data_IF_659313036143
#
_entry.id   IF_659313036143
#
_cell.length_a   1.000
_cell.length_b   1.000
_cell.length_c   1.000
_cell.angle_alpha   90.00
_cell.angle_beta   90.00
_cell.angle_gamma   90.00
#
_symmetry.space_group_name_H-M   'P 1'
#
loop_
_entity.id
_entity.type
_entity.pdbx_description
1 polymer ?
#
# COMPACT_ATOMS: atom_id res chain seq x y z
N UNK A 1 -13.14 12.65 16.62
CA UNK A 1 -13.30 13.02 15.48
C UNK A 1 -13.47 12.48 13.98
N UNK A 2 -12.71 12.98 13.81
CA UNK A 2 -11.15 13.02 12.07
C UNK A 2 -10.92 11.38 12.61
N UNK A 3 -10.29 11.11 13.30
CA UNK A 3 -9.43 10.35 13.50
C UNK A 3 -9.93 8.39 12.78
N UNK A 4 -11.07 8.51 13.31
CA UNK A 4 -11.98 7.14 13.74
C UNK A 4 -12.94 7.49 11.64
N UNK A 5 -12.98 8.58 11.36
CA UNK A 5 -13.51 9.00 10.05
C UNK A 5 -12.72 8.04 9.42
N UNK A 6 -11.00 8.92 9.32
CA UNK A 6 -9.84 8.59 8.46
C UNK A 6 -9.81 7.20 8.10
N UNK A 7 -9.80 6.39 9.68
CA UNK A 7 -9.38 4.58 9.61
C UNK A 7 -10.43 3.95 8.84
N UNK A 8 -12.03 4.51 8.95
CA UNK A 8 -12.73 3.63 8.38
C UNK A 8 -12.69 3.79 7.30
N UNK A 9 -12.33 5.23 6.45
CA UNK A 9 -11.96 5.52 4.91
C UNK A 9 -10.74 4.60 4.74
N UNK A 10 -10.12 4.61 5.21
CA UNK A 10 -8.65 3.86 4.92
C UNK A 10 -9.21 2.22 4.70
N UNK A 11 -10.00 1.80 5.82
CA UNK A 11 -10.53 0.33 5.59
C UNK A 11 -11.69 -0.13 4.72
N UNK A 12 -12.49 0.98 3.96
CA UNK A 12 -13.23 1.08 2.45
C UNK A 12 -11.85 1.07 1.32
N UNK A 13 -11.13 1.84 1.51
CA UNK A 13 -10.29 1.79 0.46
C UNK A 13 -9.31 0.74 0.38
N UNK A 14 -9.00 0.05 1.57
CA UNK A 14 -8.16 -0.79 1.09
C UNK A 14 -8.97 -2.44 0.74
N UNK A 15 -10.32 -2.56 1.00
CA UNK A 15 -11.09 -3.36 0.72
C UNK A 15 -11.70 -3.33 -0.80
N UNK A 16 -11.56 -1.78 -1.32
CA UNK A 16 -12.27 -1.67 -2.89
C UNK A 16 -11.21 -1.90 -3.76
N UNK A 17 -9.93 -2.18 -2.95
CA UNK A 17 -8.65 -2.48 -4.03
C UNK A 17 -7.80 -3.72 -3.73
N UNK A 18 -8.97 -4.47 -3.00
CA UNK A 18 -8.18 -6.06 -2.88
C UNK A 18 -8.37 -6.15 -4.13
N UNK A 19 -7.32 -7.63 -4.59
CA UNK A 19 -7.40 -8.49 -5.34
C UNK A 19 -8.34 -9.41 -5.68
N UNK A 20 -9.36 -9.54 -6.88
CA UNK A 20 -10.03 -10.44 -6.89
C UNK A 20 -9.80 -11.29 -6.60
N UNK A 21 -10.68 -12.95 -5.89
CA UNK A 21 -10.05 -13.88 -5.66
C UNK A 21 -9.90 -14.72 -7.13
N UNK A 22 -9.24 -16.06 -7.50
CA UNK A 22 -9.64 -16.61 -8.87
C UNK A 22 -10.90 -17.10 -9.11
N UNK A 23 -11.70 -17.31 -8.13
CA UNK A 23 -13.23 -17.90 -7.99
C UNK A 23 -14.16 -17.07 -8.24
N UNK A 24 -13.83 -15.60 -8.39
CA UNK A 24 -14.89 -14.64 -8.57
C UNK A 24 -15.59 -14.62 -10.25
N UNK A 25 -16.81 -14.13 -9.96
CA UNK A 25 -17.61 -14.04 -11.23
C UNK A 25 -17.01 -12.79 -11.80
N UNK A 26 -16.95 -12.88 -13.23
CA UNK A 26 -16.54 -11.12 -14.13
C UNK A 26 -15.05 -10.41 -13.69
N UNK A 27 -14.14 -11.55 -13.48
CA UNK A 27 -12.59 -11.16 -12.84
C UNK A 27 -12.37 -9.64 -13.83
N UNK A 28 -12.59 -9.90 -15.26
CA UNK A 28 -12.15 -8.21 -16.50
C UNK A 28 -12.86 -7.34 -16.11
N UNK A 29 -13.96 -7.41 -15.76
CA UNK A 29 -14.75 -5.99 -15.26
C UNK A 29 -14.45 -5.38 -13.89
N UNK A 30 -13.55 -6.68 -13.07
CA UNK A 30 -13.71 -6.17 -11.23
C UNK A 30 -11.95 -5.67 -11.66
N UNK A 31 -11.11 -5.99 -12.63
CA UNK A 31 -10.00 -5.25 -12.74
C UNK A 31 -9.71 -4.59 -13.55
N UNK A 32 -11.24 -3.82 -14.63
CA UNK A 32 -11.49 -2.30 -14.94
C UNK A 32 -11.52 -1.61 -13.89
N UNK A 33 -12.42 -1.94 -13.14
CA UNK A 33 -12.49 -0.52 -12.08
C UNK A 33 -11.30 -0.74 -10.82
N UNK A 34 -10.75 -1.71 -10.94
CA UNK A 34 -9.31 -1.66 -10.15
C UNK A 34 -8.84 -0.57 -10.61
N UNK A 35 -7.99 -1.13 -12.05
CA UNK A 35 -7.39 0.21 -12.74
C UNK A 35 -7.83 1.60 -12.98
N UNK A 36 -9.27 1.98 -12.80
CA UNK A 36 -10.33 2.73 -12.48
C UNK A 36 -9.15 3.70 -11.12
N UNK A 37 -9.83 2.77 -10.40
CA UNK A 37 -9.34 3.04 -8.77
C UNK A 37 -7.78 3.72 -8.60
N UNK A 38 -6.62 2.58 -9.28
CA UNK A 38 -5.70 3.21 -9.43
C UNK A 38 -5.20 4.38 -10.14
N UNK A 39 -5.67 4.53 -11.07
CA UNK A 39 -5.72 6.10 -11.65
C UNK A 39 -5.97 7.08 -10.94
N UNK A 40 -7.76 6.75 -10.21
CA UNK A 40 -8.07 8.13 -9.72
C UNK A 40 -7.17 8.56 -7.97
N UNK A 41 -6.64 7.45 -7.60
CA UNK A 41 -5.18 7.44 -6.41
C UNK A 41 -4.07 8.16 -7.29
N UNK A 42 -3.65 8.29 -8.38
CA UNK A 42 -2.52 8.87 -8.89
C UNK A 42 -2.81 10.49 -9.67
N UNK A 43 -4.07 10.64 -9.60
CA UNK A 43 -4.73 12.36 -9.35
C UNK A 43 -5.15 12.48 -8.26
N UNK A 44 -5.40 14.11 -7.66
CA UNK A 44 -5.58 14.97 -6.70
C UNK A 44 -5.02 14.73 -5.30
N UNK A 45 -3.49 14.26 -5.33
CA UNK A 45 -2.75 13.87 -4.05
C UNK A 45 -3.06 13.40 -3.43
N UNK A 46 -3.75 12.07 -3.58
CA UNK A 46 -4.00 10.98 -2.10
C UNK A 46 -2.83 10.51 -1.97
N UNK A 47 -1.96 10.28 -2.73
CA UNK A 47 -0.79 9.37 -2.15
C UNK A 47 -0.04 10.61 -1.24
N UNK A 48 -0.08 11.72 -1.65
CA UNK A 48 0.49 13.01 -0.23
C UNK A 48 -0.40 13.01 0.87
N UNK A 49 -1.67 12.37 1.26
CA UNK A 49 -2.50 12.32 2.04
C UNK A 49 -2.08 11.19 2.66
N UNK A 50 -2.29 10.09 1.93
CA UNK A 50 -1.78 8.61 2.80
C UNK A 50 -0.46 8.83 3.66
N UNK A 51 0.74 9.34 3.10
CA UNK A 51 1.84 10.32 3.52
C UNK A 51 1.71 11.07 4.96
N UNK A 52 0.43 11.47 4.50
CA UNK A 52 0.69 12.84 5.61
C UNK A 52 -0.26 11.94 6.70
N UNK A 53 -1.14 11.12 6.81
CA UNK A 53 -1.54 10.17 8.10
C UNK A 53 -0.63 9.21 8.15
N UNK A 54 0.95 8.77 8.31
CA UNK A 54 2.12 8.16 8.79
C UNK A 54 3.04 8.82 9.33
N UNK A 55 3.18 10.18 8.82
CA UNK A 55 4.39 11.01 9.64
C UNK A 55 3.68 11.06 10.78
N UNK A 56 2.66 10.95 11.70
CA UNK A 56 2.61 11.01 13.15
C UNK A 56 2.75 9.79 13.97
N UNK A 57 2.28 8.36 13.26
CA UNK A 57 2.65 7.03 13.45
C UNK A 57 4.54 7.10 13.72
N UNK A 58 4.65 7.83 12.62
CA UNK A 58 6.09 7.38 12.24
C UNK A 58 7.23 7.96 13.05
N UNK A 59 6.74 9.23 13.26
CA UNK A 59 7.53 10.29 13.92
C UNK A 59 7.88 10.16 15.93
N UNK A 60 6.74 8.54 16.26
CA UNK A 60 6.65 7.99 17.19
C UNK A 60 8.05 7.16 17.53
N UNK A 61 8.45 7.33 17.99
CA UNK A 61 9.70 5.92 18.68
C UNK A 61 9.02 4.81 19.25
N UNK A 62 9.52 3.50 19.32
CA UNK A 62 9.55 2.66 20.04
C UNK A 62 8.30 2.44 20.82
N UNK A 63 8.00 2.72 21.94
CA UNK A 63 7.29 2.10 23.31
C UNK A 63 6.32 3.24 23.33
N UNK A 64 6.17 4.36 22.65
CA UNK A 64 5.24 5.72 22.53
C UNK A 64 3.98 5.16 21.27
N UNK A 65 4.43 4.29 20.40
CA UNK A 65 3.54 3.94 19.42
C UNK A 65 2.19 2.92 19.66
N UNK A 66 1.03 4.03 19.60
CA UNK A 66 -0.48 3.14 19.92
C UNK A 66 -0.54 2.13 19.34
N UNK A 67 -1.62 1.05 19.61
CA UNK A 67 -2.14 0.12 18.61
C UNK A 67 -2.53 0.28 17.28
N UNK A 68 -3.44 1.67 17.33
CA UNK A 68 -4.10 2.57 16.27
C UNK A 68 -3.09 2.97 15.40
N UNK A 69 -1.79 3.44 16.20
CA UNK A 69 -0.04 3.98 15.00
C UNK A 69 -0.47 2.49 14.15
N UNK A 70 -0.33 1.37 14.57
CA UNK A 70 0.53 0.10 13.83
C UNK A 70 -0.61 0.20 13.24
N UNK A 71 -1.97 0.19 13.17
CA UNK A 71 -3.45 -0.29 12.37
C UNK A 71 -3.20 0.17 11.59
N UNK A 72 -3.02 2.07 11.14
CA UNK A 72 -3.21 2.74 10.13
C UNK A 72 -1.79 2.61 9.60
N UNK A 73 -0.76 2.09 9.86
CA UNK A 73 0.73 2.12 9.21
C UNK A 73 0.31 0.57 8.35
N UNK A 74 -0.32 -0.33 9.03
CA UNK A 74 -0.84 -1.44 8.40
C UNK A 74 -1.54 -1.17 7.50
N UNK A 75 -2.50 -0.28 7.35
CA UNK A 75 -3.70 -0.15 6.29
C UNK A 75 -3.17 0.56 5.10
N UNK A 76 -2.39 1.73 5.48
CA UNK A 76 -1.66 2.54 4.32
C UNK A 76 -0.69 1.69 3.63
N UNK A 77 0.18 0.90 4.46
CA UNK A 77 1.14 -0.04 3.46
C UNK A 77 0.32 -1.34 2.77
N UNK A 78 -0.68 -1.88 3.15
CA UNK A 78 -1.78 -2.78 2.44
C UNK A 78 -1.79 -1.80 1.46
N UNK A 79 -2.73 -0.56 1.22
CA UNK A 79 -3.41 0.03 0.51
C UNK A 79 -2.33 -0.14 -0.85
N UNK A 80 -1.05 0.51 -0.14
CA UNK A 80 0.05 0.41 -1.54
C UNK A 80 0.68 -0.51 -2.16
N UNK A 81 0.69 -1.60 -1.35
CA UNK A 81 0.56 -3.20 -1.57
C UNK A 81 -0.71 -3.29 -2.77
N UNK A 82 -1.62 -3.23 -2.62
CA UNK A 82 -2.73 -3.29 -3.40
C UNK A 82 -2.71 -2.32 -4.39
N UNK A 83 -2.59 -1.48 -4.37
CA UNK A 83 -2.02 -0.39 -6.18
C UNK A 83 -1.20 -1.09 -6.50
N UNK A 84 -0.59 -1.29 -6.33
CA UNK A 84 0.85 -2.04 -6.92
C UNK A 84 0.48 -3.51 -7.68
N UNK A 85 0.19 -3.85 -7.00
CA UNK A 85 -0.44 -5.22 -7.88
C UNK A 85 -1.67 -5.15 -8.48
N UNK A 86 -2.20 -4.21 -8.60
CA UNK A 86 -3.45 -3.94 -10.02
C UNK A 86 -2.39 -3.61 -11.94
N UNK A 87 -2.71 -4.76 -12.30
CA UNK A 87 -1.88 -5.04 -13.37
C UNK A 87 -2.71 -3.48 -14.15
N UNK A 88 -1.62 -3.34 -15.37
CA UNK A 88 -2.26 -2.40 -16.68
C UNK A 88 -2.68 -2.93 -17.46
N UNK A 89 -3.44 -1.97 -18.09
CA UNK A 89 -4.27 -3.01 -19.33
C UNK A 89 -3.35 -3.49 -20.33
N UNK A 90 -4.15 -4.21 -21.15
CA UNK A 90 -3.35 -4.74 -22.63
C UNK A 90 -3.36 -3.59 -23.58
N UNK A 91 -2.40 -3.27 -24.10
CA UNK A 91 -2.43 -1.81 -24.58
C UNK A 91 -2.86 -2.70 -26.59
N UNK A 92 -3.38 -3.65 -26.62
CA UNK A 92 -3.20 -4.26 -27.84
C UNK A 92 -5.33 -4.19 -27.98
N UNK A 93 -5.81 -3.62 -26.74
CA UNK A 93 -7.12 -3.67 -26.70
C UNK A 93 -7.91 -2.22 -26.77
N UNK A 94 -6.75 -1.32 -26.04
CA UNK A 94 -6.92 -0.04 -25.58
C UNK A 94 -7.27 0.66 -27.02
N UNK A 95 -7.97 2.13 -26.69
CA UNK A 95 -8.37 2.99 -27.54
C UNK A 95 -7.34 4.34 -27.31
N UNK A 96 -7.33 5.64 -28.07
CA UNK A 96 -6.27 6.53 -27.75
C UNK A 96 -6.62 7.00 -26.65
N UNK A 97 -8.02 7.15 -26.12
CA UNK A 97 -8.83 7.75 -25.13
C UNK A 97 -8.33 6.93 -23.67
N UNK A 98 -7.96 5.92 -24.12
CA UNK A 98 -7.99 4.71 -23.03
C UNK A 98 -6.54 4.41 -22.76
N UNK A 99 -5.85 5.00 -23.33
CA UNK A 99 -4.21 4.80 -23.42
C UNK A 99 -3.38 4.55 -22.20
N UNK A 100 -3.79 5.84 -21.26
CA UNK A 100 -3.06 6.02 -20.37
C UNK A 100 -3.08 4.80 -19.30
N UNK A 101 -4.14 3.89 -19.67
CA UNK A 101 -4.55 2.75 -18.39
C UNK A 101 -3.39 1.52 -19.20
N UNK A 102 -2.73 2.12 -19.92
CA UNK A 102 -1.52 0.89 -19.82
C UNK A 102 0.10 1.47 -19.69
N UNK A 103 0.02 2.28 -18.72
CA UNK A 103 1.23 3.03 -18.18
C UNK A 103 1.12 3.56 -16.74
N UNK A 104 0.25 2.86 -16.24
CA UNK A 104 -0.84 3.10 -14.81
C UNK A 104 0.88 2.67 -13.80
N UNK A 105 1.42 2.16 -14.00
CA UNK A 105 2.56 1.10 -13.32
C UNK A 105 3.09 2.44 -13.26
N UNK A 106 4.13 2.74 -14.09
CA UNK A 106 5.13 3.64 -14.98
C UNK A 106 4.58 5.22 -13.48
N UNK A 107 3.30 5.62 -14.09
CA UNK A 107 3.46 6.63 -13.66
C UNK A 107 2.69 6.48 -11.91
N UNK A 108 2.52 5.46 -11.12
CA UNK A 108 2.53 4.83 -9.76
C UNK A 108 3.97 5.12 -9.38
N UNK A 109 4.45 4.46 -10.27
CA UNK A 109 6.27 4.55 -9.48
C UNK A 109 6.40 5.58 -9.60
N UNK A 110 6.65 6.45 -10.56
CA UNK A 110 6.77 8.22 -10.21
C UNK A 110 6.43 8.89 -9.53
N UNK A 111 4.99 8.87 -8.96
CA UNK A 111 4.41 9.48 -7.95
C UNK A 111 4.46 8.81 -6.46
N UNK A 112 4.98 7.67 -6.12
CA UNK A 112 5.83 6.95 -5.09
C UNK A 112 6.87 7.74 -4.96
N UNK A 113 7.82 7.84 -5.97
CA UNK A 113 9.05 8.30 -5.79
C UNK A 113 9.05 9.78 -5.24
N UNK A 114 8.14 10.56 -6.09
CA UNK A 114 8.08 11.99 -5.78
C UNK A 114 7.60 12.12 -4.97
N UNK A 115 6.73 11.46 -3.86
CA UNK A 115 6.19 11.49 -2.60
C UNK A 115 7.08 10.93 -1.23
N UNK A 116 8.09 10.58 -1.80
CA UNK A 116 9.41 10.39 -0.71
C UNK A 116 8.40 8.92 -0.23
N UNK A 117 7.39 8.04 -0.80
CA UNK A 117 7.14 6.81 -0.17
C UNK A 117 8.18 5.56 -0.17
N UNK A 118 9.06 5.51 -1.35
CA UNK A 118 10.11 4.88 -1.52
C UNK A 118 11.43 4.63 -0.06
N UNK A 119 11.41 6.46 0.14
CA UNK A 119 12.55 6.62 1.64
C UNK A 119 12.09 5.90 2.92
N UNK A 120 10.55 6.38 3.05
CA UNK A 120 9.50 6.14 4.17
C UNK A 120 9.96 4.42 3.80
N UNK A 121 9.62 3.43 2.67
CA UNK A 121 9.66 2.19 2.74
C UNK A 121 11.17 1.75 3.30
N UNK A 122 12.27 2.37 2.61
CA UNK A 122 13.63 1.89 3.14
C UNK A 122 13.94 2.13 4.61
N UNK A 123 13.13 3.62 5.28
CA UNK A 123 13.57 3.34 6.66
C UNK A 123 12.50 2.55 7.82
N UNK A 124 11.68 2.03 6.96
CA UNK A 124 11.22 0.91 7.38
C UNK A 124 12.11 -0.47 7.55
N UNK A 125 12.68 -0.37 6.40
CA UNK A 125 13.38 -1.75 6.33
C UNK A 125 14.52 -1.80 7.53
N UNK A 126 15.86 -0.33 7.08
CA UNK A 126 16.51 -0.36 8.14
C UNK A 126 16.55 -0.36 9.56
N UNK A 127 15.48 -0.01 9.94
CA UNK A 127 14.89 0.08 11.43
C UNK A 127 15.26 -1.61 11.69
N UNK A 128 15.79 -2.68 11.12
CA UNK A 128 15.91 -3.89 11.03
C UNK A 128 17.71 -3.62 11.42
N UNK A 129 18.28 -3.40 11.42
CA UNK A 129 19.90 -3.76 10.57
C UNK A 129 20.49 -3.40 11.86
N UNK A 130 20.42 -3.14 13.27
CA UNK A 130 20.66 -3.20 14.18
C UNK A 130 20.18 -3.66 15.48
N UNK A 131 19.76 -5.15 14.89
CA UNK A 131 19.21 -5.98 16.26
C UNK A 131 20.43 -6.74 16.78
N UNK A 132 21.68 -7.07 17.84
CA UNK A 132 21.95 -7.93 17.99
C UNK A 132 21.48 -9.53 17.76
N UNK A 133 22.15 -10.29 17.10
CA UNK A 133 22.15 -11.97 16.75
C UNK A 133 21.27 -12.73 18.37
N UNK A 134 20.85 -12.42 18.95
CA UNK A 134 20.69 -13.50 20.17
C UNK A 134 19.42 -12.73 21.12
N UNK A 135 18.71 -13.68 20.11
CA UNK A 135 17.16 -14.18 20.84
C UNK A 135 16.19 -14.86 19.84
N UNK A 136 16.43 -16.14 19.48
CA UNK A 136 15.75 -17.17 19.12
C UNK A 136 14.88 -17.65 20.13
N UNK A 137 13.80 -17.21 20.42
CA UNK A 137 13.00 -18.00 20.55
C UNK A 137 11.64 -17.95 20.53
N UNK A 138 10.46 -18.03 20.83
CA UNK A 138 9.32 -18.29 20.61
C UNK A 138 8.38 -16.77 19.91
N UNK A 139 7.52 -16.91 19.19
CA UNK A 139 6.65 -15.60 18.83
C UNK A 139 5.32 -15.35 19.81
N UNK A 140 5.23 -14.14 20.58
CA UNK A 140 3.84 -13.57 21.01
C UNK A 140 3.08 -13.40 20.30
N UNK A 141 1.84 -13.40 20.15
CA UNK A 141 0.89 -13.16 18.78
C UNK A 141 0.85 -12.12 19.21
N UNK A 142 1.56 -11.01 18.05
CA UNK A 142 1.20 -10.08 17.62
C UNK A 142 2.20 -9.34 16.21
N UNK A 143 1.56 -9.73 15.08
CA UNK A 143 2.02 -9.81 13.85
C UNK A 143 2.65 -8.42 13.84
N UNK A 144 4.40 -7.75 14.02
CA UNK A 144 5.47 -7.15 13.94
C UNK A 144 4.86 -6.51 12.29
N UNK A 145 5.65 -5.50 12.20
CA UNK A 145 5.53 -5.30 10.66
C UNK A 145 6.45 -5.76 9.42
N UNK A 146 7.44 -6.86 10.70
CA UNK A 146 8.10 -7.79 9.80
C UNK A 146 7.21 -8.66 8.71
N UNK A 147 5.70 -9.04 9.14
CA UNK A 147 5.16 -10.39 8.11
C UNK A 147 4.93 -8.85 7.01
N UNK A 148 5.09 -7.66 7.44
CA UNK A 148 4.15 -6.64 6.11
C UNK A 148 5.17 -6.18 5.10
N UNK A 149 6.63 -6.53 5.75
CA UNK A 149 7.66 -6.25 4.52
C UNK A 149 8.10 -7.43 3.79
N UNK A 150 8.21 -8.77 4.08
CA UNK A 150 8.13 -9.78 2.87
C UNK A 150 7.19 -9.62 2.08
N UNK A 151 5.76 -9.01 2.64
CA UNK A 151 4.80 -9.13 1.52
C UNK A 151 4.66 -7.84 0.80
N UNK A 152 5.31 -6.94 0.78
CA UNK A 152 5.41 -6.03 0.18
C UNK A 152 6.38 -6.38 -1.40
N UNK A 153 7.75 -7.00 -0.88
CA UNK A 153 8.63 -7.30 -1.89
C UNK A 153 8.24 -8.48 -2.69
N UNK A 154 7.29 -9.48 -1.84
CA UNK A 154 7.20 -10.42 -2.55
C UNK A 154 5.73 -9.84 -4.07
N UNK A 155 5.27 -8.73 -4.01
CA UNK A 155 4.32 -8.52 -4.46
C UNK A 155 4.40 -7.79 -5.86
N UNK A 156 6.16 -7.15 -5.38
CA UNK A 156 6.88 -6.85 -6.76
C UNK A 156 7.71 -7.77 -7.68
N UNK A 157 7.49 -8.63 -7.14
CA UNK A 157 8.02 -9.83 -8.31
C UNK A 157 7.56 -11.07 -8.49
N UNK A 158 6.10 -10.91 -8.81
CA UNK A 158 4.90 -11.99 -8.99
C UNK A 158 3.65 -11.02 -10.13
#
# INVERSE_FOLDING_TARGET
>A
MYRSLVFSILKVLVMLTMKPTNESDNIAIQLSYLRGYKHAFLQHGVIQVLMAILVEPLSREGSSRTSQDYLNMELVLTLFRNLLAIPNADSRVLTSSTNYLSRLQEDLICILHDENVFDMLLLFAEVRVHVPQAAVMRPPLGGGVEVYFRFILQCCCT
#
